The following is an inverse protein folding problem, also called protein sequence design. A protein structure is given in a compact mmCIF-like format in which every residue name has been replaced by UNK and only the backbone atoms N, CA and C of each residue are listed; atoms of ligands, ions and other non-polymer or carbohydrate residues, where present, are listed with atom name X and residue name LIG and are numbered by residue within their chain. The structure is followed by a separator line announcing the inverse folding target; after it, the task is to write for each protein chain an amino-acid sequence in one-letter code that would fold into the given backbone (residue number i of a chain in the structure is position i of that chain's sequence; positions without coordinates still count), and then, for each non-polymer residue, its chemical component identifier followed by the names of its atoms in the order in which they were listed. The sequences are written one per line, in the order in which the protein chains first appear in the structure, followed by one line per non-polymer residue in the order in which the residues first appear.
data_IF_994376819552
#
_entry.id   IF_994376819552
#
_cell.length_a   1.000
_cell.length_b   1.000
_cell.length_c   1.000
_cell.angle_alpha   90.00
_cell.angle_beta   90.00
_cell.angle_gamma   90.00
#
_symmetry.space_group_name_H-M   'P 1'
#
loop_
_entity.id
_entity.type
_entity.pdbx_description
1 polymer ?
#
# COMPACT_ATOMS: atom_id res chain seq x y z
N UNK A 1 -27.70 -32.36 -28.02
CA UNK A 1 -26.24 -31.79 -28.62
C UNK A 1 -26.69 -31.13 -29.45
N UNK A 2 -25.89 -29.41 -29.55
CA UNK A 2 -24.92 -29.50 -29.33
C UNK A 2 -24.28 -28.33 -28.58
N UNK A 3 -23.33 -28.76 -27.90
CA UNK A 3 -22.27 -27.75 -27.35
C UNK A 3 -21.81 -27.02 -27.71
N UNK A 4 -22.30 -25.46 -27.65
CA UNK A 4 -21.86 -24.07 -27.59
C UNK A 4 -20.58 -23.89 -27.04
N UNK A 5 -19.12 -24.10 -27.41
CA UNK A 5 -17.80 -24.26 -26.34
C UNK A 5 -17.81 -22.13 -25.96
N UNK A 6 -18.08 -21.85 -25.48
CA UNK A 6 -17.86 -20.17 -25.45
C UNK A 6 -16.20 -20.59 -25.48
N UNK A 7 -15.92 -19.21 -26.18
CA UNK A 7 -14.76 -19.04 -27.09
C UNK A 7 -13.37 -18.66 -25.89
N UNK A 8 -12.44 -19.72 -25.93
CA UNK A 8 -11.45 -19.62 -24.78
C UNK A 8 -10.35 -18.75 -25.41
N UNK A 9 -10.64 -18.03 -26.56
CA UNK A 9 -10.05 -16.85 -26.50
C UNK A 9 -10.61 -15.51 -26.17
N UNK A 10 -10.14 -15.04 -25.16
CA UNK A 10 -10.15 -13.70 -24.12
C UNK A 10 -8.84 -13.03 -24.76
N UNK A 11 -9.49 -12.47 -25.86
CA UNK A 11 -8.86 -11.01 -25.92
C UNK A 11 -7.51 -10.55 -25.84
N UNK A 12 -6.80 -11.11 -25.46
CA UNK A 12 -5.15 -10.88 -25.50
C UNK A 12 -4.27 -11.30 -26.55
N UNK A 13 -3.87 -10.05 -27.48
CA UNK A 13 -3.10 -10.06 -28.54
C UNK A 13 -1.85 -10.63 -27.92
N UNK A 14 -2.18 -12.04 -28.88
CA UNK A 14 -0.39 -13.02 -28.61
C UNK A 14 0.77 -12.35 -29.28
N UNK A 15 0.87 -11.26 -29.09
CA UNK A 15 2.57 -10.26 -28.97
C UNK A 15 2.36 -9.29 -28.46
N UNK A 16 2.78 -8.83 -27.39
CA UNK A 16 2.56 -8.07 -26.58
C UNK A 16 4.40 -8.13 -26.20
N UNK A 17 5.18 -6.68 -25.99
CA UNK A 17 6.63 -6.96 -25.87
C UNK A 17 7.52 -7.97 -25.08
N UNK A 18 8.00 -8.86 -26.32
CA UNK A 18 9.05 -9.80 -25.63
C UNK A 18 9.22 -9.92 -24.20
N UNK A 19 8.63 -10.54 -23.19
CA UNK A 19 8.79 -9.88 -21.31
C UNK A 19 7.92 -9.22 -20.73
N UNK A 20 6.75 -8.63 -21.43
CA UNK A 20 6.06 -8.12 -20.50
C UNK A 20 5.60 -9.03 -18.99
N UNK A 21 5.18 -8.54 -18.29
CA UNK A 21 4.68 -9.37 -17.02
C UNK A 21 3.38 -8.76 -16.73
N UNK A 22 2.22 -9.28 -15.97
CA UNK A 22 1.23 -8.95 -15.68
C UNK A 22 1.27 -9.39 -14.34
N UNK A 23 0.45 -8.32 -13.37
CA UNK A 23 0.16 -8.06 -12.28
C UNK A 23 -1.32 -8.96 -12.03
N UNK A 24 -1.08 -10.15 -12.07
CA UNK A 24 -2.26 -10.76 -11.68
C UNK A 24 -3.09 -10.81 -10.76
N UNK A 25 -2.75 -10.06 -9.51
CA UNK A 25 -3.26 -9.78 -8.28
C UNK A 25 -2.48 -9.18 -6.81
N UNK A 26 -3.33 -8.23 -6.29
CA UNK A 26 -2.49 -7.68 -5.30
C UNK A 26 -3.05 -7.95 -3.57
N UNK A 27 -2.50 -7.69 -2.60
CA UNK A 27 -2.67 -7.82 -1.28
C UNK A 27 -1.76 -6.75 -0.39
N UNK A 28 -2.50 -6.00 0.29
CA UNK A 28 -1.37 -5.22 0.89
C UNK A 28 -2.10 -4.76 2.27
N UNK A 29 -1.33 -4.17 3.13
CA UNK A 29 -2.04 -2.99 4.01
C UNK A 29 -1.16 -2.23 4.35
N UNK A 30 -1.85 -0.77 4.70
CA UNK A 30 -1.54 0.27 4.71
C UNK A 30 -2.06 1.13 5.90
N UNK A 31 -1.42 2.09 6.41
CA UNK A 31 -2.25 2.88 7.82
C UNK A 31 -3.29 3.65 6.60
N UNK A 32 -4.52 3.22 7.72
CA UNK A 32 -5.64 3.67 7.28
C UNK A 32 -6.43 3.22 6.27
N UNK A 33 -5.82 1.75 5.49
CA UNK A 33 -6.28 0.81 4.72
C UNK A 33 -6.24 -0.70 5.28
N UNK A 34 -6.62 -1.26 5.95
CA UNK A 34 -6.37 -2.28 6.64
C UNK A 34 -7.37 -3.54 5.59
N UNK A 35 -7.86 -2.99 5.26
CA UNK A 35 -9.15 -4.28 4.38
C UNK A 35 -8.21 -4.10 3.33
N UNK A 36 -7.41 -3.64 2.70
CA UNK A 36 -6.82 -4.03 1.72
C UNK A 36 -6.56 -3.21 0.55
N UNK A 37 -6.49 -3.50 -0.99
CA UNK A 37 -5.97 -2.93 -1.85
C UNK A 37 -7.13 -2.02 -2.39
N UNK A 38 -8.20 -2.29 -1.95
CA UNK A 38 -9.52 -1.35 -2.54
C UNK A 38 -9.51 -0.04 -1.70
N UNK A 39 -9.50 -0.55 -0.32
CA UNK A 39 -9.61 0.79 0.79
C UNK A 39 -8.36 1.38 0.14
N UNK A 40 -6.91 1.16 0.36
CA UNK A 40 -5.84 1.67 0.02
C UNK A 40 -5.91 2.95 -1.28
N UNK A 41 -6.84 2.55 -2.52
CA UNK A 41 -7.06 2.89 -3.54
C UNK A 41 -7.95 4.21 -3.93
N UNK A 42 -9.40 3.94 -3.21
CA UNK A 42 -9.65 4.84 -2.38
C UNK A 42 -9.56 6.10 -1.21
N UNK A 43 -8.54 5.81 -0.44
CA UNK A 43 -7.68 6.50 0.17
C UNK A 43 -6.79 7.73 -0.60
N UNK A 44 -6.51 7.11 -1.37
CA UNK A 44 -5.59 7.97 -2.84
C UNK A 44 -6.29 8.58 -3.37
N UNK A 45 -7.63 8.46 -4.01
CA UNK A 45 -8.67 9.05 -4.93
C UNK A 45 -8.93 9.97 -4.15
N UNK A 46 -9.20 10.17 -2.25
CA UNK A 46 -10.04 10.62 -1.59
C UNK A 46 -8.76 11.69 -1.07
N UNK A 47 -7.62 11.54 -1.90
CA UNK A 47 -6.39 12.12 -0.69
C UNK A 47 -6.31 12.13 0.87
N UNK A 48 -6.17 11.64 1.54
CA UNK A 48 -6.54 10.96 3.15
C UNK A 48 -4.59 11.38 3.39
N UNK A 49 -5.41 12.10 4.65
CA UNK A 49 -3.53 11.66 5.36
C UNK A 49 -3.74 10.63 6.17
N UNK A 50 -2.79 9.72 5.98
CA UNK A 50 -2.47 8.44 7.16
C UNK A 50 -1.44 8.76 8.25
N UNK A 51 -1.01 10.32 8.31
CA UNK A 51 0.05 10.19 8.91
C UNK A 51 -0.42 10.57 10.05
N UNK A 52 -0.01 9.75 11.50
CA UNK A 52 -0.56 10.20 13.14
C UNK A 52 0.79 10.11 13.82
N UNK A 53 0.68 10.79 14.95
CA UNK A 53 1.19 10.03 16.08
C UNK A 53 1.22 8.49 15.96
N UNK A 54 2.58 8.40 16.61
CA UNK A 54 3.73 6.60 16.47
C UNK A 54 2.65 6.50 17.88
N UNK A 55 1.78 5.32 17.94
CA UNK A 55 1.32 4.53 18.63
C UNK A 55 2.14 4.05 20.09
N UNK A 56 1.72 4.38 21.49
CA UNK A 56 2.62 3.92 22.35
C UNK A 56 2.90 2.59 22.61
N UNK A 57 1.90 1.71 22.20
CA UNK A 57 2.11 0.10 22.21
C UNK A 57 3.48 -0.14 21.01
N UNK A 58 4.10 0.60 20.68
CA UNK A 58 4.86 0.71 19.38
C UNK A 58 6.38 0.74 20.24
N UNK A 59 6.06 2.14 20.45
CA UNK A 59 7.45 2.35 21.34
C UNK A 59 6.71 3.93 22.19
N UNK A 60 7.58 4.22 22.99
CA UNK A 60 7.48 5.78 24.03
C UNK A 60 7.90 7.00 22.69
N UNK A 61 7.07 7.47 21.78
CA UNK A 61 7.75 8.71 20.53
C UNK A 61 7.90 9.78 21.07
N UNK A 62 7.14 10.08 22.47
CA UNK A 62 7.29 11.50 23.03
C UNK A 62 8.70 11.03 23.90
N UNK A 63 8.78 10.12 24.34
CA UNK A 63 10.10 9.89 25.03
C UNK A 63 11.82 10.26 24.04
N UNK A 64 11.31 9.80 23.01
CA UNK A 64 12.50 9.56 22.26
C UNK A 64 12.85 11.22 21.58
N UNK A 65 11.63 12.06 21.38
CA UNK A 65 11.68 12.87 20.51
C UNK A 65 12.65 14.14 21.32
N UNK A 66 13.30 14.33 20.24
CA UNK A 66 13.89 16.30 20.44
C UNK A 66 14.33 16.53 19.24
N UNK A 67 13.71 18.14 19.02
CA UNK A 67 13.82 19.01 17.75
C UNK A 67 15.51 19.22 17.37
N UNK A 68 16.25 18.96 17.99
CA UNK A 68 17.53 19.38 17.73
C UNK A 68 18.49 17.55 17.19
N UNK A 69 18.78 17.86 15.52
CA UNK A 69 18.93 16.24 14.81
C UNK A 69 20.27 15.81 15.82
N UNK A 70 20.99 16.86 16.45
CA UNK A 70 22.42 16.57 16.84
C UNK A 70 22.27 15.51 18.34
N UNK A 71 21.53 15.49 19.05
CA UNK A 71 20.82 15.22 20.52
C UNK A 71 21.36 13.45 20.00
N UNK A 72 22.00 13.06 20.73
CA UNK A 72 22.41 11.26 20.70
C UNK A 72 21.54 11.04 21.06
N UNK A 73 20.46 9.80 20.10
CA UNK A 73 19.92 8.64 20.99
C UNK A 73 18.45 9.54 20.99
N UNK A 74 18.09 10.21 20.43
CA UNK A 74 16.73 10.75 19.67
C UNK A 74 16.74 11.02 18.29
N UNK A 75 14.82 11.31 18.13
CA UNK A 75 14.12 11.03 16.34
C UNK A 75 13.84 12.82 16.75
N UNK A 76 14.37 13.38 15.71
CA UNK A 76 13.09 14.62 15.30
C UNK A 76 11.79 14.41 14.59
N UNK A 77 11.22 13.24 14.78
CA UNK A 77 9.99 12.54 14.12
C UNK A 77 9.33 11.65 15.26
N UNK A 78 8.27 11.62 15.80
CA UNK A 78 7.16 11.79 16.07
C UNK A 78 6.02 10.73 15.38
N UNK A 79 5.90 11.12 14.65
CA UNK A 79 4.60 10.88 13.86
C UNK A 79 4.66 10.31 12.55
N UNK A 80 4.54 9.04 12.09
CA UNK A 80 4.49 8.42 11.20
C UNK A 80 3.26 7.75 10.38
N UNK A 81 3.03 6.63 9.55
CA UNK A 81 2.69 6.30 8.39
C UNK A 81 2.73 5.22 7.43
#
# INVERSE_FOLDING_TARGET
METGIMNPDFGMPKNGPVGAIAVVGMSCRFPGAEGGPGEFWDGLVRGFDAVGEVPSDRWDGEGFYDPDPLVAGKSVARRAG
#
